data_IF_322358742417
#
_entry.id   IF_322358742417
#
_cell.length_a   1.000
_cell.length_b   1.000
_cell.length_c   1.000
_cell.angle_alpha   90.00
_cell.angle_beta   90.00
_cell.angle_gamma   90.00
#
_symmetry.space_group_name_H-M   'P 1'
#
loop_
_entity.id
_entity.type
_entity.pdbx_description
1 polymer ?
#
# COMPACT_ATOMS: atom_id res chain seq x y z
N UNK A 1 -9.36 -15.70 27.65
CA UNK A 1 -9.21 -14.63 27.52
C UNK A 1 -9.21 -13.91 26.02
N UNK A 2 -8.46 -14.66 25.00
CA UNK A 2 -8.16 -14.19 23.64
C UNK A 2 -9.12 -14.24 22.88
N UNK A 3 -10.78 -14.52 22.89
CA UNK A 3 -11.81 -14.30 22.59
C UNK A 3 -12.45 -12.78 22.65
N UNK A 4 -12.26 -12.24 23.67
CA UNK A 4 -12.56 -10.82 23.94
C UNK A 4 -12.12 -9.78 22.93
N UNK A 5 -10.73 -10.10 23.26
CA UNK A 5 -9.75 -9.49 21.87
C UNK A 5 -10.51 -9.86 20.40
N UNK A 6 -10.36 -10.09 19.88
CA UNK A 6 -11.08 -10.76 18.90
C UNK A 6 -12.44 -10.48 18.82
N UNK A 7 -13.13 -10.84 19.59
CA UNK A 7 -14.80 -9.49 19.69
C UNK A 7 -14.52 -8.36 20.00
N UNK A 8 -13.75 -7.77 20.49
CA UNK A 8 -13.31 -6.52 20.36
C UNK A 8 -12.46 -5.95 19.23
N UNK A 9 -12.06 -6.77 18.11
CA UNK A 9 -11.40 -6.36 17.33
C UNK A 9 -12.54 -6.24 15.84
N UNK A 10 -13.42 -7.25 16.19
CA UNK A 10 -14.13 -7.29 14.99
C UNK A 10 -15.44 -5.84 15.32
N UNK A 11 -15.76 -5.69 16.51
CA UNK A 11 -16.76 -4.81 16.79
C UNK A 11 -15.54 -3.04 15.92
N UNK A 12 -14.29 -3.21 16.72
CA UNK A 12 -13.54 -2.86 15.88
C UNK A 12 -13.67 -2.06 14.44
N UNK A 13 -13.32 -3.05 12.89
CA UNK A 13 -13.64 -3.05 12.00
C UNK A 13 -15.21 -2.68 11.58
N UNK A 14 -15.96 -3.20 12.28
CA UNK A 14 -17.21 -3.04 11.84
C UNK A 14 -17.15 -1.34 12.22
N UNK A 15 -17.00 -1.27 13.01
CA UNK A 15 -17.19 0.40 13.41
C UNK A 15 -16.50 1.31 12.02
N UNK A 16 -15.37 0.69 11.34
CA UNK A 16 -15.14 1.88 10.16
C UNK A 16 -16.10 1.35 9.12
N UNK A 17 -16.95 0.55 9.18
CA UNK A 17 -17.92 0.42 7.79
C UNK A 17 -18.54 1.54 7.93
N UNK A 18 -18.45 2.12 6.33
CA UNK A 18 -19.42 3.23 6.41
C UNK A 18 -20.93 2.88 5.90
N UNK A 19 -21.69 3.47 6.09
CA UNK A 19 -23.34 2.73 6.26
C UNK A 19 -23.43 2.57 5.21
N UNK A 20 -24.46 1.87 5.01
CA UNK A 20 -25.11 0.82 3.79
C UNK A 20 -25.45 1.76 2.75
N UNK A 21 -26.38 3.02 2.92
CA UNK A 21 -26.54 4.01 1.81
C UNK A 21 -25.21 5.07 1.44
N UNK A 22 -23.94 4.55 1.84
CA UNK A 22 -22.94 5.93 1.45
C UNK A 22 -22.02 5.25 0.08
N UNK A 23 -21.54 6.16 -0.85
CA UNK A 23 -21.13 6.19 -1.88
C UNK A 23 -19.84 5.30 -1.83
N UNK A 24 -19.53 5.29 -0.02
CA UNK A 24 -18.16 4.18 0.18
C UNK A 24 -18.54 2.93 0.80
N UNK A 25 -20.09 2.48 0.70
CA UNK A 25 -20.31 1.04 0.67
C UNK A 25 -19.94 0.44 0.16
N UNK A 26 -18.67 -0.51 1.09
CA UNK A 26 -18.50 -1.63 0.32
C UNK A 26 -19.45 -2.68 0.22
N UNK A 27 -19.75 -3.91 -0.23
CA UNK A 27 -20.37 -5.24 -0.55
C UNK A 27 -20.59 -5.42 0.81
N UNK A 28 -22.03 -5.79 0.93
CA UNK A 28 -22.27 -6.72 2.22
C UNK A 28 -21.60 -7.55 3.29
N UNK A 29 -20.99 -7.21 4.36
CA UNK A 29 -19.93 -7.64 5.40
C UNK A 29 -20.89 -8.80 5.62
N UNK A 30 -20.25 -10.37 5.68
CA UNK A 30 -20.89 -11.56 6.01
C UNK A 30 -19.94 -12.06 7.18
N UNK A 31 -20.41 -12.69 8.13
CA UNK A 31 -19.01 -13.38 8.78
C UNK A 31 -18.10 -14.18 8.08
N UNK A 32 -18.03 -14.84 6.96
CA UNK A 32 -17.27 -15.49 5.87
C UNK A 32 -16.48 -14.08 5.99
N UNK A 33 -16.34 -13.45 5.15
CA UNK A 33 -15.71 -11.95 4.51
C UNK A 33 -15.00 -11.70 5.75
N UNK A 34 -15.82 -10.99 6.97
CA UNK A 34 -15.08 -11.03 8.16
C UNK A 34 -13.93 -11.82 8.73
N UNK A 35 -14.35 -13.10 8.90
CA UNK A 35 -12.94 -14.03 8.57
C UNK A 35 -12.16 -13.54 7.84
N UNK A 36 -12.13 -13.71 6.72
CA UNK A 36 -11.69 -13.87 5.62
C UNK A 36 -10.27 -11.95 6.07
N UNK A 37 -11.19 -11.37 6.12
CA UNK A 37 -10.42 -10.17 6.63
C UNK A 37 -9.21 -9.75 8.12
N UNK A 38 -10.38 -10.71 8.70
CA UNK A 38 -9.04 -11.24 10.42
C UNK A 38 -7.84 -11.81 10.04
N UNK A 39 -7.88 -12.91 8.80
CA UNK A 39 -6.75 -13.81 8.52
C UNK A 39 -6.00 -13.11 7.92
N UNK A 40 -6.90 -12.37 6.75
CA UNK A 40 -5.57 -11.46 6.45
C UNK A 40 -4.45 -10.16 6.74
N UNK A 41 -4.93 -9.74 7.54
CA UNK A 41 -4.91 -8.51 8.46
C UNK A 41 -3.33 -9.46 9.94
N UNK A 42 -3.68 -10.78 10.18
CA UNK A 42 -2.80 -10.87 11.17
C UNK A 42 -1.39 -10.84 10.91
N UNK A 43 -0.96 -10.70 11.76
CA UNK A 43 0.37 -10.89 11.57
C UNK A 43 1.01 -12.65 11.50
N UNK A 44 1.38 -12.79 10.54
CA UNK A 44 2.15 -14.06 10.48
C UNK A 44 3.36 -14.93 11.09
N UNK A 45 3.53 -16.06 11.43
CA UNK A 45 4.69 -16.52 11.79
C UNK A 45 5.20 -16.07 13.20
N UNK A 46 4.72 -15.03 13.95
CA UNK A 46 5.08 -14.29 15.62
C UNK A 46 5.43 -14.98 16.46
N UNK A 47 4.42 -16.38 16.33
CA UNK A 47 4.58 -17.30 17.84
C UNK A 47 5.03 -18.70 17.52
N UNK A 48 6.36 -18.16 18.33
CA UNK A 48 7.13 -19.66 18.22
C UNK A 48 6.44 -20.55 19.02
N UNK A 49 6.85 -22.24 18.60
CA UNK A 49 6.90 -23.24 19.51
C UNK A 49 5.30 -24.08 19.15
N UNK A 50 4.44 -23.37 17.88
CA UNK A 50 3.23 -23.89 17.80
C UNK A 50 3.36 -25.14 16.85
N UNK A 51 2.53 -26.38 17.18
CA UNK A 51 2.24 -27.48 16.20
C UNK A 51 2.41 -26.73 14.85
N UNK A 52 2.77 -27.99 14.00
CA UNK A 52 2.92 -27.62 12.15
C UNK A 52 1.24 -27.67 11.78
N UNK A 53 0.32 -28.23 12.24
CA UNK A 53 -1.05 -28.03 12.04
C UNK A 53 -1.83 -26.70 12.70
N UNK A 54 -1.62 -25.80 13.72
CA UNK A 54 -1.69 -24.77 14.10
C UNK A 54 -1.50 -23.29 13.29
N UNK A 55 -2.67 -22.42 12.87
CA UNK A 55 -2.35 -21.36 11.93
C UNK A 55 -1.71 -20.66 13.23
N UNK A 56 -0.60 -20.13 12.45
CA UNK A 56 0.55 -19.00 13.68
C UNK A 56 -0.02 -17.94 13.09
N UNK A 57 -1.30 -17.68 13.04
CA UNK A 57 -1.84 -16.06 12.92
C UNK A 57 -2.04 -15.37 14.52
N UNK A 58 -1.47 -14.04 14.69
CA UNK A 58 -1.44 -13.33 16.01
C UNK A 58 -2.71 -12.00 15.36
N UNK A 59 -3.77 -12.35 16.10
CA UNK A 59 -4.64 -10.84 15.68
C UNK A 59 -3.93 -9.40 15.99
N UNK A 60 -4.30 -8.53 14.73
CA UNK A 60 -3.28 -6.88 14.48
C UNK A 60 -4.57 -6.10 13.76
N UNK A 61 -4.73 -5.02 14.37
CA UNK A 61 -5.49 -3.96 14.31
C UNK A 61 -5.06 -3.09 12.61
N UNK A 62 -4.07 -3.20 12.71
CA UNK A 62 -3.25 -2.25 11.64
C UNK A 62 -2.45 -1.89 12.14
N UNK A 63 -2.68 -1.04 13.06
CA UNK A 63 -1.70 0.12 14.23
C UNK A 63 -1.39 1.55 13.85
N UNK A 64 -2.92 1.51 13.28
CA UNK A 64 -3.00 2.97 12.83
C UNK A 64 -2.28 3.39 10.96
N UNK A 65 -2.08 2.38 10.11
CA UNK A 65 -1.73 3.08 8.98
C UNK A 65 -2.69 2.79 8.02
N UNK A 66 -2.52 3.81 7.31
CA UNK A 66 -3.10 3.59 5.73
C UNK A 66 -3.65 2.61 5.22
N UNK A 67 -3.14 2.05 5.39
CA UNK A 67 -3.15 0.42 4.40
C UNK A 67 -4.10 -0.38 4.90
N UNK A 68 -5.49 -0.21 4.55
CA UNK A 68 -6.54 -1.07 4.72
C UNK A 68 -6.97 -1.87 4.00
N UNK A 69 -7.00 -3.37 4.05
CA UNK A 69 -7.10 -4.49 3.30
C UNK A 69 -8.45 -3.87 2.59
N UNK A 70 -8.19 -2.55 1.20
CA UNK A 70 -9.81 -2.77 0.41
C UNK A 70 -9.91 -4.20 -0.02
N UNK A 71 -11.20 -4.25 0.24
CA UNK A 71 -12.10 -5.36 -0.21
C UNK A 71 -12.80 -4.98 -1.48
N UNK A 72 -11.70 -4.49 -2.91
CA UNK A 72 -12.64 -4.48 -3.57
C UNK A 72 -12.41 -6.09 -4.12
N UNK A 73 -14.20 -6.33 -5.15
CA UNK A 73 -14.60 -7.66 -5.46
C UNK A 73 -13.37 -8.65 -6.40
N UNK A 74 -12.62 -7.45 -7.29
CA UNK A 74 -11.16 -7.74 -7.45
C UNK A 74 -10.17 -8.05 -6.82
N UNK A 75 -9.79 -8.14 -5.72
CA UNK A 75 -8.64 -7.84 -4.92
C UNK A 75 -8.97 -9.32 -4.52
N UNK A 76 -9.52 -10.79 -4.86
CA UNK A 76 -9.40 -11.67 -4.32
C UNK A 76 -8.02 -12.57 -5.56
N UNK A 77 -6.72 -12.05 -5.32
CA UNK A 77 -5.76 -12.98 -5.48
C UNK A 77 -5.54 -13.85 -5.30
N UNK A 78 -6.21 -15.36 -5.52
CA UNK A 78 -5.07 -16.50 -5.06
C UNK A 78 -3.86 -16.59 -4.30
N UNK A 79 -3.99 -16.13 -2.96
CA UNK A 79 -2.45 -16.13 -2.41
C UNK A 79 -1.88 -18.21 -2.66
N UNK A 80 -1.48 -18.49 -3.91
CA UNK A 80 -0.53 -19.41 -3.54
C UNK A 80 0.66 -19.34 -2.87
N UNK A 81 0.12 -20.09 -1.68
CA UNK A 81 1.33 -20.64 -1.03
C UNK A 81 2.35 -21.89 -1.98
N UNK A 82 3.65 -20.85 -2.21
CA UNK A 82 4.59 -21.76 -2.52
C UNK A 82 5.74 -21.47 -1.26
N UNK A 83 6.38 -22.74 -1.50
CA UNK A 83 7.44 -23.26 0.25
C UNK A 83 8.63 -22.23 -0.13
N UNK A 84 9.37 -21.50 0.87
CA UNK A 84 10.42 -20.65 0.89
C UNK A 84 11.20 -20.74 0.48
N UNK A 85 12.13 -20.34 -0.51
CA UNK A 85 13.46 -19.71 -1.34
C UNK A 85 13.22 -18.50 -1.98
N UNK A 86 14.09 -17.68 -1.64
CA UNK A 86 14.90 -16.36 -2.55
C UNK A 86 13.45 -15.44 -3.25
N UNK A 87 13.26 -13.66 -2.55
CA UNK A 87 12.72 -13.11 -2.98
C UNK A 87 13.82 -12.35 -3.45
N UNK A 88 13.63 -12.58 -5.17
CA UNK A 88 13.94 -12.22 -6.03
C UNK A 88 13.51 -10.94 -7.06
N UNK A 89 13.71 -10.01 -6.67
CA UNK A 89 13.24 -8.71 -7.04
C UNK A 89 13.06 -8.84 -8.88
N UNK A 90 12.53 -9.73 -9.28
CA UNK A 90 11.69 -9.56 -10.67
C UNK A 90 10.74 -8.36 -11.13
N UNK A 91 11.79 -6.99 -10.69
CA UNK A 91 11.34 -5.93 -10.73
C UNK A 91 11.15 -5.53 -12.55
N UNK A 92 10.23 -6.10 -13.16
CA UNK A 92 9.59 -5.56 -14.31
C UNK A 92 8.58 -4.65 -13.80
N UNK A 93 8.72 -2.94 -13.39
CA UNK A 93 7.54 -2.16 -12.79
C UNK A 93 6.62 -2.27 -13.96
N UNK A 94 4.99 -2.04 -13.41
CA UNK A 94 4.25 -2.15 -14.30
C UNK A 94 4.00 -1.34 -15.41
N UNK A 95 3.67 -1.06 -16.52
CA UNK A 95 3.85 0.13 -17.37
C UNK A 95 3.18 1.47 -17.13
N UNK A 96 2.21 1.39 -16.04
CA UNK A 96 1.77 2.98 -15.85
C UNK A 96 3.11 3.34 -14.44
N UNK A 97 3.72 2.64 -14.11
CA UNK A 97 4.96 3.03 -13.22
C UNK A 97 6.19 3.80 -13.87
N UNK A 98 6.24 3.06 -15.07
CA UNK A 98 7.24 3.72 -15.85
C UNK A 98 6.99 4.47 -16.67
N UNK A 99 5.49 4.76 -17.44
CA UNK A 99 5.15 6.12 -17.83
C UNK A 99 5.02 7.40 -16.92
N UNK A 100 4.93 7.22 -15.50
CA UNK A 100 5.46 8.23 -14.62
C UNK A 100 6.17 8.72 -14.10
N UNK A 101 7.14 7.80 -13.88
CA UNK A 101 9.19 8.39 -14.05
C UNK A 101 8.98 8.79 -15.49
N UNK A 102 8.96 8.45 -16.43
CA UNK A 102 9.32 8.86 -17.59
C UNK A 102 8.72 10.98 -17.68
N UNK A 103 7.43 10.87 -16.98
CA UNK A 103 6.90 12.05 -16.94
C UNK A 103 7.33 13.05 -16.11
N UNK A 104 8.17 12.29 -15.23
CA UNK A 104 8.65 13.40 -14.14
C UNK A 104 10.18 13.41 -14.46
N UNK A 105 10.73 12.55 -14.94
CA UNK A 105 12.23 12.80 -15.58
C UNK A 105 11.91 14.03 -16.63
N UNK A 106 11.21 13.88 -17.52
CA UNK A 106 10.81 14.97 -18.35
C UNK A 106 10.52 16.36 -17.99
N UNK A 107 9.68 16.51 -16.75
CA UNK A 107 9.36 17.84 -16.51
C UNK A 107 10.77 17.96 -15.57
N UNK A 108 11.27 17.40 -15.19
CA UNK A 108 12.65 17.79 -14.39
C UNK A 108 13.66 18.32 -15.29
N UNK A 109 13.88 17.84 -15.90
CA UNK A 109 14.69 17.85 -17.30
C UNK A 109 14.66 19.20 -18.12
N UNK A 110 12.73 19.65 -18.56
CA UNK A 110 12.61 20.62 -19.02
C UNK A 110 12.77 22.30 -17.83
N UNK A 111 12.93 22.03 -16.31
CA UNK A 111 13.01 22.88 -15.45
C UNK A 111 14.35 23.09 -15.50
N UNK A 112 15.51 21.95 -15.27
CA UNK A 112 16.84 22.54 -15.36
C UNK A 112 17.19 23.25 -16.89
N UNK A 113 16.50 23.33 -18.21
CA UNK A 113 17.24 23.82 -19.18
C UNK A 113 16.23 25.12 -19.09
N UNK A 114 15.60 25.37 -18.50
CA UNK A 114 14.66 26.78 -18.05
C UNK A 114 15.33 27.47 -17.50
N UNK A 115 15.64 26.60 -15.97
CA UNK A 115 16.87 27.47 -15.26
C UNK A 115 18.24 27.56 -15.45
N UNK A 116 19.04 27.17 -16.67
CA UNK A 116 20.00 27.46 -16.91
C UNK A 116 20.15 28.14 -17.85
N UNK A 117 18.94 28.12 -18.64
CA UNK A 117 18.84 29.53 -19.54
C UNK A 117 18.70 30.63 -19.10
N UNK A 118 18.29 30.87 -18.11
CA UNK A 118 17.91 32.22 -17.36
C UNK A 118 18.96 32.34 -16.85
N UNK A 119 19.92 31.55 -16.06
CA UNK A 119 21.02 32.07 -15.64
C UNK A 119 22.07 32.72 -16.62
N UNK A 120 22.33 31.32 -17.78
CA UNK A 120 23.19 32.13 -18.64
C UNK A 120 22.96 33.33 -19.60
N UNK A 121 21.52 34.10 -19.50
CA UNK A 121 21.01 35.28 -20.07
C UNK A 121 22.09 36.28 -18.77
N UNK A 122 21.47 36.05 -17.86
CA UNK A 122 21.80 36.98 -16.75
C UNK A 122 22.92 37.35 -16.35
N UNK A 123 24.04 35.75 -16.56
CA UNK A 123 25.72 36.04 -16.78
C UNK A 123 25.79 37.28 -18.35
N UNK A 124 25.42 36.56 -19.21
CA UNK A 124 26.02 37.61 -20.59
C UNK A 124 25.05 39.07 -20.26
N UNK A 125 23.95 39.24 -19.57
CA UNK A 125 23.72 40.54 -19.42
C UNK A 125 24.33 41.16 -18.27
N UNK A 126 25.43 41.02 -17.95
CA UNK A 126 26.38 41.40 -16.55
C UNK A 126 27.47 41.46 -17.44
N UNK A 127 28.27 41.10 -18.09
CA UNK A 127 29.45 40.93 -18.42
C UNK A 127 29.46 41.98 -19.72
N UNK A 128 28.09 42.00 -20.91
CA UNK A 128 27.93 43.47 -21.46
C UNK A 128 28.01 44.70 -20.63
N UNK A 129 27.96 45.34 -19.36
CA UNK A 129 27.64 46.32 -18.68
C UNK A 129 28.85 46.55 -18.04
N UNK A 130 30.12 45.82 -18.06
CA UNK A 130 31.39 46.04 -17.82
C UNK A 130 32.41 46.76 -18.23
N UNK A 131 32.34 47.23 -19.75
CA UNK A 131 33.16 48.08 -20.19
C UNK A 131 32.62 49.66 -20.48
#
# INVERSE_FOLDING_TARGET
MASAHVAGLMAYFLSLQPELGSDFAVSSLTPSKMKELLVSVATKDAISGLPEETANLLAYNGGGSSDFPTFSDSSIYPISVTDGTSFKSDLNPPHMVLSWKDAIEKNVQAIVKKVGKDIKTLVVSADLNST
#
